data_IF_520695007727
#
_entry.id   IF_520695007727
#
_cell.length_a   1.000
_cell.length_b   1.000
_cell.length_c   1.000
_cell.angle_alpha   90.00
_cell.angle_beta   90.00
_cell.angle_gamma   90.00
#
_symmetry.space_group_name_H-M   'P 1'
#
loop_
_entity.id
_entity.type
_entity.pdbx_description
1 polymer ?
#
# COMPACT_ATOMS: atom_id res chain seq x y z
N UNK A 1 -0.46 -27.79 -0.89
CA UNK A 1 -0.78 -26.71 -0.02
C UNK A 1 0.33 -26.25 1.17
N UNK A 2 0.56 -24.68 1.40
CA UNK A 2 1.44 -24.58 2.43
C UNK A 2 0.58 -24.98 3.96
N UNK A 3 1.44 -25.37 4.89
CA UNK A 3 0.75 -25.70 5.99
C UNK A 3 0.64 -24.15 6.94
N UNK A 4 1.18 -23.18 6.63
CA UNK A 4 0.85 -22.20 7.19
C UNK A 4 0.30 -20.70 6.69
N UNK A 5 -0.60 -19.81 7.86
CA UNK A 5 -1.37 -19.00 6.83
C UNK A 5 -0.04 -17.94 7.14
N UNK A 6 0.04 -16.79 5.89
CA UNK A 6 0.92 -16.12 5.58
C UNK A 6 0.50 -14.49 5.80
N UNK A 7 1.22 -13.45 6.43
CA UNK A 7 1.00 -12.11 6.33
C UNK A 7 2.11 -11.65 5.22
N UNK A 8 2.28 -10.67 4.63
CA UNK A 8 3.02 -10.86 3.64
C UNK A 8 2.78 -8.63 3.78
N UNK A 9 4.57 -8.30 3.94
CA UNK A 9 4.29 -6.95 4.50
C UNK A 9 4.65 -6.01 3.13
N UNK A 10 4.56 -7.08 2.22
CA UNK A 10 4.87 -6.14 0.66
C UNK A 10 4.79 -6.69 -0.90
N UNK A 11 4.32 -5.80 -1.45
CA UNK A 11 4.12 -6.22 -2.79
C UNK A 11 3.42 -5.03 -3.25
N UNK A 12 3.87 -4.87 -4.98
CA UNK A 12 3.95 -3.96 -5.99
C UNK A 12 2.81 -4.05 -7.15
N UNK A 13 1.85 -5.75 -7.03
CA UNK A 13 1.34 -5.60 -7.61
C UNK A 13 -0.20 -5.07 -7.78
N UNK A 14 -0.87 -3.93 -6.51
CA UNK A 14 -1.45 -3.25 -6.83
C UNK A 14 -1.29 -2.26 -8.52
N UNK A 15 -0.38 -1.25 -8.25
CA UNK A 15 0.30 -0.55 -9.00
C UNK A 15 0.49 -0.89 -10.69
N UNK A 16 1.00 -2.57 -10.89
CA UNK A 16 1.57 -3.07 -11.70
C UNK A 16 -0.23 -3.46 -12.76
N UNK A 17 -0.75 -4.27 -11.86
CA UNK A 17 -2.25 -4.35 -12.20
C UNK A 17 -2.97 -2.87 -12.56
N UNK A 18 -2.99 -1.59 -12.02
CA UNK A 18 -3.27 -0.60 -12.80
C UNK A 18 -3.15 -0.09 -14.05
N UNK A 19 -1.51 -0.32 -14.03
CA UNK A 19 -0.85 0.04 -15.23
C UNK A 19 -0.81 -1.07 -16.45
N UNK A 20 -1.12 -2.19 -16.50
CA UNK A 20 -1.23 -3.21 -17.47
C UNK A 20 -3.17 -3.15 -17.76
N UNK A 21 -3.83 -2.98 -16.82
CA UNK A 21 -5.16 -3.63 -16.99
C UNK A 21 -5.28 -4.93 -16.50
N UNK A 22 -4.20 -5.73 -16.04
CA UNK A 22 -4.96 -7.05 -15.41
C UNK A 22 -5.93 -7.24 -13.93
N UNK A 23 -5.86 -8.71 -14.14
CA UNK A 23 -6.50 -8.89 -12.52
C UNK A 23 -6.18 -8.85 -11.33
N UNK A 24 -6.72 -9.12 -10.42
CA UNK A 24 -6.13 -9.01 -9.26
C UNK A 24 -5.88 -11.19 -8.91
N UNK A 25 -7.01 -11.73 -9.57
CA UNK A 25 -7.63 -13.25 -9.77
C UNK A 25 -6.01 -13.83 -10.33
N UNK A 26 -5.78 -13.45 -11.71
CA UNK A 26 -4.68 -14.08 -12.18
C UNK A 26 -3.66 -12.49 -13.16
N UNK A 27 -2.44 -12.40 -12.76
CA UNK A 27 -1.81 -11.27 -13.44
C UNK A 27 -0.57 -11.66 -13.72
N UNK A 28 0.50 -11.40 -14.15
CA UNK A 28 2.19 -10.69 -14.43
C UNK A 28 2.95 -10.27 -13.00
N UNK A 29 2.09 -10.05 -12.37
CA UNK A 29 2.90 -9.82 -10.73
C UNK A 29 3.36 -10.38 -10.25
N UNK A 30 3.77 -10.11 -8.42
CA UNK A 30 4.70 -10.25 -7.73
C UNK A 30 3.06 -11.79 -7.18
N UNK A 31 1.89 -11.23 -7.29
CA UNK A 31 1.26 -11.89 -6.63
C UNK A 31 -0.29 -12.12 -6.97
N UNK A 32 -0.97 -13.15 -6.94
CA UNK A 32 -2.39 -13.28 -7.54
C UNK A 32 -3.56 -13.94 -6.82
N UNK A 33 -4.80 -13.81 -7.05
CA UNK A 33 -5.52 -14.61 -5.92
C UNK A 33 -5.17 -15.99 -6.21
N UNK A 34 -5.43 -16.77 -7.63
CA UNK A 34 -4.32 -18.26 -7.74
C UNK A 34 -3.68 -18.42 -6.84
N UNK A 35 -2.09 -17.83 -6.87
CA UNK A 35 -1.23 -18.18 -6.12
C UNK A 35 -1.52 -17.97 -4.54
N UNK A 36 -2.50 -16.71 -3.87
CA UNK A 36 -2.68 -16.96 -2.78
C UNK A 36 -3.35 -17.86 -2.16
N UNK A 37 -4.19 -18.22 -2.92
CA UNK A 37 -5.42 -19.92 -2.57
C UNK A 37 -4.35 -20.86 -2.57
N UNK A 38 -3.20 -21.03 -2.59
CA UNK A 38 -2.42 -22.29 -2.05
C UNK A 38 -1.84 -22.35 -0.63
N UNK A 39 -2.13 -21.02 0.05
CA UNK A 39 -2.01 -20.87 1.68
C UNK A 39 -3.33 -21.25 1.65
N UNK A 40 -3.26 -21.73 3.49
CA UNK A 40 -4.56 -21.61 4.50
C UNK A 40 -5.49 -20.70 4.30
N UNK A 41 -4.44 -19.27 5.26
CA UNK A 41 -5.46 -18.11 4.64
C UNK A 41 -3.51 -17.48 4.40
N UNK A 42 -4.01 -15.88 3.42
CA UNK A 42 -3.29 -14.74 3.39
C UNK A 42 -3.54 -13.55 3.52
N UNK A 43 -2.55 -12.61 4.15
CA UNK A 43 -2.97 -11.38 3.93
C UNK A 43 -1.81 -10.81 3.46
N UNK A 44 -1.94 -9.64 2.47
CA UNK A 44 -0.89 -9.14 1.38
C UNK A 44 -1.28 -7.53 1.96
N UNK A 45 -0.10 -7.09 2.19
CA UNK A 45 0.64 -4.87 1.91
C UNK A 45 0.84 -4.84 0.62
N UNK A 46 -0.38 -4.25 -0.19
CA UNK A 46 -0.28 -3.67 -1.52
C UNK A 46 0.45 -2.69 -1.50
N UNK A 47 1.60 -1.94 -2.00
CA UNK A 47 2.27 -0.62 -2.10
C UNK A 47 1.71 -0.01 -3.39
N UNK A 48 1.95 1.47 -3.04
CA UNK A 48 1.38 2.10 -4.03
C UNK A 48 2.19 3.03 -4.15
N UNK A 49 3.31 3.00 -5.00
CA UNK A 49 4.62 3.84 -5.52
C UNK A 49 4.34 4.16 -6.97
N UNK A 50 3.86 4.62 -7.11
CA UNK A 50 3.55 5.65 -8.46
C UNK A 50 4.68 7.38 -8.80
N UNK A 51 5.08 6.91 -8.19
CA UNK A 51 6.35 8.31 -8.12
C UNK A 51 7.80 8.22 -9.30
N UNK A 52 7.84 7.03 -9.61
CA UNK A 52 8.51 6.57 -10.71
C UNK A 52 8.26 6.11 -12.30
N UNK A 53 6.93 5.97 -12.19
CA UNK A 53 6.05 6.02 -13.39
C UNK A 53 6.02 7.70 -14.04
N UNK A 54 6.35 7.91 -15.37
CA UNK A 54 6.55 8.98 -16.01
C UNK A 54 5.52 8.85 -17.51
N UNK A 55 4.53 9.48 -17.00
CA UNK A 55 3.54 9.88 -18.24
C UNK A 55 2.87 11.13 -18.30
N UNK A 56 1.77 11.66 -18.87
CA UNK A 56 1.49 13.04 -18.98
C UNK A 56 0.44 13.05 -17.36
N UNK A 57 0.27 12.33 -16.33
CA UNK A 57 -0.41 12.45 -15.62
C UNK A 57 0.44 12.88 -14.09
N UNK A 58 0.10 13.85 -13.43
CA UNK A 58 1.04 14.42 -11.94
C UNK A 58 0.83 12.98 -11.42
N UNK A 59 1.79 13.11 -9.60
CA UNK A 59 1.87 12.11 -9.23
C UNK A 59 0.45 11.60 -8.75
N UNK A 60 -0.05 12.69 -8.02
CA UNK A 60 -1.08 12.67 -7.57
C UNK A 60 -2.77 11.55 -8.06
N UNK A 61 -3.06 12.12 -9.36
CA UNK A 61 -3.75 11.76 -10.71
C UNK A 61 -3.37 10.31 -10.60
N UNK A 62 -1.96 9.48 -10.91
CA UNK A 62 -1.41 8.45 -11.10
C UNK A 62 -1.66 7.51 -9.80
N UNK A 63 -1.41 8.14 -8.47
CA UNK A 63 -2.05 7.51 -7.33
C UNK A 63 -3.20 7.20 -7.41
N UNK A 64 -4.18 8.53 -7.34
CA UNK A 64 -5.94 8.27 -7.35
C UNK A 64 -6.44 7.09 -8.55
N UNK A 65 -5.72 7.10 -9.53
CA UNK A 65 -6.26 6.38 -10.74
C UNK A 65 -5.91 4.62 -10.37
N UNK A 66 -4.38 4.65 -9.49
CA UNK A 66 -3.63 3.40 -9.28
C UNK A 66 -4.96 2.79 -8.14
N UNK A 67 -5.27 3.68 -6.90
CA UNK A 67 -6.10 3.17 -6.03
C UNK A 67 -7.33 3.37 -6.12
N UNK A 68 -8.47 3.93 -7.24
CA UNK A 68 -9.04 3.70 -7.62
C UNK A 68 -9.56 2.10 -8.54
N UNK A 69 -8.45 1.82 -9.58
CA UNK A 69 -8.47 0.44 -9.70
C UNK A 69 -8.51 -0.54 -9.05
N UNK A 70 -7.23 -0.80 -8.07
CA UNK A 70 -6.96 -1.51 -7.25
C UNK A 70 -8.66 -2.01 -6.07
N UNK A 71 -9.15 -1.03 -5.66
CA UNK A 71 -10.37 -0.58 -4.68
C UNK A 71 -11.10 -1.24 -5.57
N UNK A 72 -11.56 -1.48 -7.08
CA UNK A 72 -12.70 -1.98 -7.85
C UNK A 72 -12.15 -3.73 -7.96
N UNK A 73 -10.70 -4.11 -7.98
CA UNK A 73 -10.88 -5.73 -8.07
C UNK A 73 -10.92 -5.76 -6.76
N UNK A 74 -10.53 -5.41 -5.87
CA UNK A 74 -10.88 -5.79 -4.28
C UNK A 74 -12.50 -6.15 -4.28
N UNK A 75 -13.48 -5.25 -4.47
CA UNK A 75 -14.42 -5.25 -5.09
C UNK A 75 -15.12 -6.36 -5.62
N UNK A 76 -14.96 -6.80 -6.71
CA UNK A 76 -15.07 -7.73 -7.98
C UNK A 76 -14.86 -8.95 -7.13
N UNK A 77 -13.50 -8.90 -6.67
CA UNK A 77 -13.00 -10.44 -5.96
C UNK A 77 -13.52 -10.97 -4.32
N UNK A 78 -14.65 -9.91 -3.64
CA UNK A 78 -14.42 -9.57 -2.37
C UNK A 78 -14.17 -9.83 -1.83
N UNK A 79 -12.93 -9.53 -1.90
CA UNK A 79 -11.57 -9.43 -1.21
C UNK A 79 -11.77 -8.00 -0.10
N UNK A 80 -11.90 -8.66 1.43
CA UNK A 80 -11.78 -7.40 2.37
C UNK A 80 -10.90 -6.96 2.48
N UNK A 81 -10.86 -5.45 2.78
CA UNK A 81 -10.11 -4.53 2.98
C UNK A 81 -9.58 -4.48 4.43
N UNK A 82 -8.09 -5.30 5.39
CA UNK A 82 -7.98 -5.63 6.46
C UNK A 82 -7.10 -3.86 7.03
N UNK A 83 -8.30 -3.03 7.99
CA UNK A 83 -7.75 -1.94 8.59
C UNK A 83 -7.17 -1.79 10.09
N UNK A 84 -7.50 -2.66 10.50
CA UNK A 84 -7.39 -3.32 12.06
C UNK A 84 -6.33 -4.46 12.06
N UNK A 85 -5.85 -4.99 13.12
CA UNK A 85 -5.47 -6.54 13.63
C UNK A 85 -6.38 -7.42 14.09
N UNK A 86 -7.69 -6.38 13.89
CA UNK A 86 -8.34 -8.07 14.06
C UNK A 86 -9.18 -8.46 12.98
N UNK A 87 -8.81 -7.60 11.70
CA UNK A 87 -9.64 -8.05 10.78
C UNK A 87 -8.46 -8.99 9.87
N UNK A 88 -6.98 -8.51 9.95
CA UNK A 88 -5.95 -9.13 9.76
C UNK A 88 -6.01 -11.10 10.66
N UNK A 89 -6.02 -10.97 12.17
CA UNK A 89 -6.71 -12.06 12.73
C UNK A 89 -7.39 -13.17 12.18
N UNK A 90 -8.69 -12.18 11.66
CA UNK A 90 -9.92 -12.47 11.30
C UNK A 90 -9.21 -13.80 10.18
N UNK A 91 -8.76 -13.42 9.22
CA UNK A 91 -8.48 -14.04 7.83
C UNK A 91 -7.53 -14.89 8.51
N UNK A 92 -6.70 -14.62 9.20
CA UNK A 92 -5.29 -15.90 9.46
C UNK A 92 -5.78 -16.74 10.59
N UNK A 93 -6.78 -16.71 10.77
CA UNK A 93 -7.81 -17.66 12.11
C UNK A 93 -8.51 -18.36 11.24
N UNK A 94 -9.39 -17.53 10.24
CA UNK A 94 -10.36 -18.51 9.57
C UNK A 94 -10.46 -18.74 7.88
N UNK A 95 -9.10 -18.59 7.68
CA UNK A 95 -8.88 -18.55 5.97
C UNK A 95 -9.02 -17.76 5.65
N UNK A 96 -9.06 -17.85 4.08
CA UNK A 96 -9.12 -16.95 3.13
C UNK A 96 -7.81 -15.91 2.65
N UNK A 97 -8.44 -14.34 1.86
CA UNK A 97 -7.39 -13.61 1.09
C UNK A 97 -8.36 -12.58 2.10
N UNK A 98 -7.09 -11.57 2.51
CA UNK A 98 -7.43 -10.18 2.83
C UNK A 98 -6.26 -9.21 2.17
N UNK A 99 -6.58 -7.65 1.88
CA UNK A 99 -5.72 -6.69 1.74
C UNK A 99 -5.46 -5.79 2.59
N UNK A 100 -4.13 -5.47 2.76
CA UNK A 100 -3.58 -3.93 3.34
C UNK A 100 -3.01 -3.20 2.87
N UNK A 101 -3.21 -1.85 2.94
CA UNK A 101 -2.49 -0.59 1.94
C UNK A 101 -1.51 0.23 3.07
N UNK A 102 -0.23 -0.04 1.40
CA UNK A 102 0.48 0.64 1.92
C UNK A 102 0.99 1.84 0.69
N UNK A 103 2.25 2.60 1.03
CA UNK A 103 2.06 4.00 -0.01
C UNK A 103 3.82 4.06 0.37
N UNK A 104 3.99 4.07 -0.88
CA UNK A 104 5.88 4.26 -0.54
C UNK A 104 5.99 5.67 -1.97
N UNK A 105 6.59 6.43 -0.82
CA UNK A 105 6.74 7.85 -1.11
C UNK A 105 5.86 8.80 -0.89
N UNK A 106 5.59 9.78 -0.08
CA UNK A 106 4.46 10.74 -0.13
C UNK A 106 4.75 11.83 -0.85
N UNK A 107 5.08 11.59 -2.08
CA UNK A 107 5.10 12.45 -2.70
C UNK A 107 4.10 12.23 -3.83
N UNK A 108 3.79 10.84 -3.60
CA UNK A 108 2.17 10.58 -4.31
C UNK A 108 1.23 11.90 -4.06
N UNK A 109 0.99 12.43 -2.88
CA UNK A 109 0.70 13.16 -2.63
C UNK A 109 0.81 14.38 -1.97
N UNK A 110 1.96 14.79 -2.86
CA UNK A 110 3.12 16.46 -2.31
C UNK A 110 3.26 16.55 -1.63
N UNK A 111 3.33 15.32 -0.52
CA UNK A 111 4.11 15.44 1.01
C UNK A 111 3.42 15.87 2.16
N UNK A 112 1.90 15.96 1.88
CA UNK A 112 1.45 16.72 2.65
C UNK A 112 0.57 16.07 3.85
N UNK A 113 1.28 16.33 5.24
CA UNK A 113 0.68 15.50 6.09
C UNK A 113 -1.29 15.74 6.77
N UNK A 114 -1.41 16.55 6.17
CA UNK A 114 -3.11 17.14 5.90
C UNK A 114 -4.10 16.01 5.09
N UNK A 115 -3.38 15.40 4.36
CA UNK A 115 -3.78 13.84 3.26
C UNK A 115 -4.25 12.47 4.52
N UNK A 116 -3.37 12.41 5.43
CA UNK A 116 -3.03 11.50 6.33
C UNK A 116 -4.65 10.60 6.72
N UNK A 117 -5.26 11.48 7.57
CA UNK A 117 -6.59 11.46 7.73
C UNK A 117 -7.62 10.60 6.79
N UNK A 118 -7.76 10.87 5.75
CA UNK A 118 -8.06 11.12 4.73
C UNK A 118 -7.79 9.53 4.22
N UNK A 119 -6.56 8.78 3.65
CA UNK A 119 -5.38 8.03 3.51
C UNK A 119 -6.09 6.82 4.78
N UNK A 120 -5.95 7.10 5.86
CA UNK A 120 -6.22 6.30 6.69
C UNK A 120 -7.90 5.85 6.87
N UNK A 121 -8.86 7.10 6.27
CA UNK A 121 -9.82 6.42 6.23
C UNK A 121 -10.08 5.25 4.91
N UNK A 122 -9.52 5.82 4.36
CA UNK A 122 -9.19 5.11 3.16
C UNK A 122 -8.75 3.24 2.64
N UNK A 123 -7.82 3.43 3.67
CA UNK A 123 -7.78 1.85 4.70
C UNK A 123 -5.86 1.98 4.12
N UNK A 124 -5.34 2.78 3.92
CA UNK A 124 -4.19 3.05 3.97
C UNK A 124 -3.62 2.76 5.63
N UNK A 125 -2.51 2.00 5.67
CA UNK A 125 -1.93 1.37 7.41
C UNK A 125 -0.42 1.76 7.15
N UNK A 126 0.26 1.39 6.29
CA UNK A 126 1.49 1.70 6.49
C UNK A 126 2.31 2.99 5.22
N UNK A 127 3.21 3.79 5.67
CA UNK A 127 3.35 4.68 4.78
C UNK A 127 5.07 4.92 4.80
N UNK A 128 6.17 4.75 3.64
CA UNK A 128 7.53 5.32 3.66
C UNK A 128 7.27 6.64 3.27
N UNK A 129 7.91 7.68 4.58
CA UNK A 129 8.24 8.77 3.93
C UNK A 129 8.68 9.49 2.55
N UNK A 130 10.00 8.55 2.28
CA UNK A 130 10.43 8.35 0.92
C UNK A 130 10.40 7.60 0.38
N UNK A 131 10.76 7.46 -0.96
CA UNK A 131 11.24 6.06 -1.71
C UNK A 131 12.44 6.24 -2.12
N UNK A 132 13.23 6.29 -3.36
CA UNK A 132 14.52 6.26 -3.52
C UNK A 132 15.29 7.96 -3.50
N UNK A 133 14.79 8.99 -4.02
CA UNK A 133 14.90 9.93 -3.69
C UNK A 133 14.43 10.94 -2.49
N UNK A 134 14.99 11.71 -2.15
CA UNK A 134 15.12 12.69 -1.01
C UNK A 134 14.00 13.66 -1.61
N UNK A 135 13.24 13.75 -0.64
CA UNK A 135 11.86 14.80 -0.28
C UNK A 135 11.33 15.55 0.48
N UNK A 136 10.65 16.25 0.68
CA UNK A 136 10.61 17.43 1.63
C UNK A 136 10.30 16.78 3.09
N UNK A 137 9.83 15.52 3.54
CA UNK A 137 9.68 14.78 4.47
C UNK A 137 11.67 14.48 5.24
N UNK A 138 11.80 14.23 4.27
CA UNK A 138 13.41 13.26 4.63
C UNK A 138 14.35 13.09 3.37
N UNK A 139 15.69 12.93 3.97
CA UNK A 139 16.67 12.54 3.01
C UNK A 139 16.01 10.77 2.36
N UNK A 140 17.17 10.45 1.79
CA UNK A 140 16.87 8.77 1.01
C UNK A 140 17.90 8.26 1.61
N UNK A 141 17.59 6.78 1.35
CA UNK A 141 18.83 5.34 0.91
C UNK A 141 20.40 6.09 0.37
N UNK A 142 19.69 7.00 -0.66
CA UNK A 142 20.64 7.66 -2.07
C UNK A 142 21.54 8.60 -1.76
N UNK A 143 20.61 9.79 -0.87
CA UNK A 143 21.32 10.94 -0.35
C UNK A 143 21.70 10.99 1.05
N UNK A 144 21.35 10.05 1.86
CA UNK A 144 21.48 10.01 3.20
C UNK A 144 20.59 11.05 3.64
N UNK A 145 21.13 11.64 5.24
CA UNK A 145 19.95 12.32 5.79
C UNK A 145 19.14 11.16 6.55
N UNK A 146 18.33 12.34 7.17
CA UNK A 146 16.99 11.94 8.22
C UNK A 146 16.23 12.92 8.16
N UNK A 147 15.02 12.30 8.99
CA UNK A 147 13.87 13.37 9.25
C UNK A 147 14.41 14.79 9.39
N UNK A 148 13.50 15.79 8.02
CA UNK A 148 13.07 16.91 8.16
C UNK A 148 12.44 17.47 9.62
N UNK A 149 12.20 18.79 9.40
CA UNK A 149 10.96 19.09 11.17
C UNK A 149 9.50 18.78 10.12
N UNK A 150 9.11 18.84 8.88
CA UNK A 150 8.40 18.51 8.56
C UNK A 150 7.62 17.07 8.50
N UNK A 151 9.10 16.55 7.86
CA UNK A 151 9.12 14.36 8.00
C UNK A 151 8.87 14.26 9.86
N UNK A 152 9.31 14.94 10.80
CA UNK A 152 9.30 14.57 12.03
C UNK A 152 7.57 14.63 12.47
N UNK A 153 7.06 15.76 12.30
CA UNK A 153 5.53 16.06 12.03
C UNK A 153 4.67 15.20 11.31
N UNK A 154 5.05 15.11 10.46
CA UNK A 154 4.51 13.99 9.26
C UNK A 154 4.23 12.56 9.70
N UNK A 155 5.47 11.97 10.59
CA UNK A 155 5.19 10.84 11.07
C UNK A 155 4.58 10.77 12.45
N UNK A 156 4.32 11.81 13.48
CA UNK A 156 3.63 11.54 14.60
C UNK A 156 1.94 11.85 13.63
N UNK A 157 1.95 12.63 13.08
CA UNK A 157 0.37 12.74 12.71
C UNK A 157 0.17 11.31 11.56
N UNK A 158 0.86 10.54 11.20
CA UNK A 158 0.47 9.26 10.59
C UNK A 158 0.22 8.67 11.71
N UNK A 159 1.04 8.49 12.78
CA UNK A 159 0.86 7.26 14.04
C UNK A 159 -0.70 8.42 14.51
N UNK A 160 -0.51 9.44 14.54
CA UNK A 160 -2.02 9.51 15.38
C UNK A 160 -3.42 9.05 14.34
N UNK A 161 -3.15 9.11 12.97
CA UNK A 161 -4.15 8.44 12.48
C UNK A 161 -4.42 6.68 12.61
N UNK A 162 -3.69 6.23 13.08
CA UNK A 162 -3.63 4.79 12.64
C UNK A 162 -2.45 3.88 11.72
N UNK A 163 -1.70 4.79 11.49
CA UNK A 163 -0.66 4.96 10.17
C UNK A 163 0.76 4.45 10.62
N UNK A 164 1.17 3.04 10.23
CA UNK A 164 2.87 2.58 10.43
C UNK A 164 3.91 3.47 9.18
N UNK A 165 4.48 4.27 10.32
CA UNK A 165 5.75 4.60 9.29
C UNK A 165 6.99 4.01 9.40
N UNK A 166 7.19 3.27 7.81
CA UNK A 166 8.47 2.51 7.95
C UNK A 166 10.02 3.11 7.34
#
# INVERSE_FOLDING_TARGET
>A
MTKYPVLDGHCDTAVELWRKGESLAENSGQISLAQAAEFPAYVQFFAFCTVWIKNAQTDEERFASAMAYFSEQLREHNIPLCRTSADVSAILQNGGVGAALSIEGAEAFDCDPGRLEELAARGVRMIAPVWNAENALAGSCMTGGGLTAQGREFVRRAQRAGILSM
#
